data_IF_408796082293
#
_entry.id   IF_408796082293
#
_cell.length_a   1.000
_cell.length_b   1.000
_cell.length_c   1.000
_cell.angle_alpha   90.00
_cell.angle_beta   90.00
_cell.angle_gamma   90.00
#
_symmetry.space_group_name_H-M   'P 1'
#
loop_
_entity.id
_entity.type
_entity.pdbx_description
1 polymer ?
#
# COMPACT_ATOMS: atom_id res chain seq x y z
N UNK A 1 12.08 -30.66 25.19
CA UNK A 1 11.88 -30.10 23.55
C UNK A 1 9.93 -30.02 23.79
N UNK A 2 9.22 -29.69 24.11
CA UNK A 2 8.05 -29.90 24.37
C UNK A 2 7.52 -28.59 23.83
N UNK A 3 6.61 -28.79 22.95
CA UNK A 3 5.83 -27.29 22.15
C UNK A 3 5.39 -27.05 23.24
N UNK A 4 5.41 -25.63 23.38
CA UNK A 4 4.51 -24.58 24.05
C UNK A 4 3.50 -24.05 22.79
N UNK A 5 2.21 -24.83 23.12
CA UNK A 5 0.77 -24.93 22.24
C UNK A 5 0.73 -23.59 22.16
N UNK A 6 0.77 -22.65 20.51
CA UNK A 6 0.81 -21.14 20.95
C UNK A 6 -0.91 -20.90 21.14
N UNK A 7 -1.27 -20.17 22.46
CA UNK A 7 -2.73 -19.51 22.13
C UNK A 7 -3.09 -19.18 21.47
N UNK A 8 -4.29 -19.71 20.63
CA UNK A 8 -4.44 -18.87 19.85
C UNK A 8 -5.15 -17.61 19.47
N UNK A 9 -4.34 -16.97 19.07
CA UNK A 9 -5.06 -15.19 18.85
C UNK A 9 -6.51 -15.66 18.15
N UNK A 10 -7.62 -15.76 18.22
CA UNK A 10 -8.77 -15.36 17.84
C UNK A 10 -8.47 -14.02 17.02
N UNK A 11 -8.24 -13.86 15.83
CA UNK A 11 -8.54 -12.56 15.40
C UNK A 11 -9.73 -12.70 14.52
N UNK A 12 -10.74 -12.26 14.82
CA UNK A 12 -12.04 -11.46 14.65
C UNK A 12 -11.70 -10.75 13.48
N UNK A 13 -12.29 -11.20 12.42
CA UNK A 13 -11.94 -10.49 10.89
C UNK A 13 -13.05 -9.44 10.55
N UNK A 14 -13.22 -8.68 11.60
CA UNK A 14 -14.37 -7.60 11.37
C UNK A 14 -14.11 -6.82 9.80
N UNK A 15 -14.74 -7.21 8.95
CA UNK A 15 -15.22 -7.23 7.47
C UNK A 15 -15.21 -5.41 7.79
N UNK A 16 -13.79 -4.43 8.14
CA UNK A 16 -14.46 -3.17 7.46
C UNK A 16 -14.53 -3.00 6.09
N UNK A 17 -15.96 -2.26 6.01
CA UNK A 17 -16.00 -1.62 4.69
C UNK A 17 -14.88 -0.05 4.81
N UNK A 18 -14.18 -0.41 4.14
CA UNK A 18 -13.16 0.55 3.70
C UNK A 18 -13.64 1.51 2.57
N UNK A 19 -14.19 2.71 3.17
CA UNK A 19 -14.65 3.66 2.20
C UNK A 19 -13.16 4.61 1.79
N UNK A 20 -13.44 4.56 0.51
CA UNK A 20 -12.32 5.12 0.17
C UNK A 20 -12.78 6.79 -0.01
N UNK A 21 -11.90 7.20 1.27
CA UNK A 21 -12.33 8.52 1.58
C UNK A 21 -11.33 9.26 0.61
N UNK A 22 -11.65 9.77 -0.43
CA UNK A 22 -10.84 11.32 -1.73
C UNK A 22 -10.91 12.39 -0.36
N UNK A 23 -9.89 12.56 0.12
CA UNK A 23 -9.59 13.86 0.80
C UNK A 23 -10.12 15.31 0.21
N UNK A 24 -11.71 15.16 0.50
CA UNK A 24 -12.19 16.05 0.46
C UNK A 24 -11.62 16.91 1.42
N UNK A 25 -11.11 18.44 0.82
CA UNK A 25 -10.51 19.30 2.27
C UNK A 25 -12.06 19.93 2.95
N UNK A 26 -12.30 20.14 4.26
CA UNK A 26 -12.78 20.53 4.99
C UNK A 26 -13.88 21.95 4.15
N UNK A 27 -15.38 21.20 4.41
CA UNK A 27 -15.46 22.84 3.81
C UNK A 27 -15.55 24.15 4.41
N UNK A 28 -15.31 24.87 4.00
CA UNK A 28 -15.06 26.67 3.95
C UNK A 28 -16.33 26.95 4.73
N UNK A 29 -16.46 28.11 5.54
CA UNK A 29 -17.52 28.20 5.92
C UNK A 29 -17.07 30.20 5.42
N UNK A 30 -16.19 30.36 5.34
CA UNK A 30 -15.67 31.72 5.09
C UNK A 30 -13.84 32.00 4.19
N UNK A 31 -13.63 32.75 3.59
CA UNK A 31 -12.38 32.64 2.73
C UNK A 31 -10.97 32.81 3.50
N UNK A 32 -10.87 32.97 4.82
CA UNK A 32 -10.54 32.48 5.69
C UNK A 32 -10.08 31.28 6.35
N UNK A 33 -10.95 30.02 5.82
CA UNK A 33 -10.56 28.85 6.15
C UNK A 33 -10.50 28.04 5.25
N UNK A 34 -9.54 29.17 3.85
CA UNK A 34 -9.15 28.36 3.10
C UNK A 34 -7.88 28.39 2.62
N UNK A 35 -6.80 27.88 2.77
CA UNK A 35 -4.81 27.68 2.38
C UNK A 35 -4.69 28.36 1.44
N UNK A 36 -3.80 29.03 1.09
CA UNK A 36 -3.20 29.80 0.15
C UNK A 36 -3.88 30.50 -0.43
N UNK A 37 -4.77 31.39 -0.06
CA UNK A 37 -5.29 32.75 -0.05
C UNK A 37 -6.79 32.30 -1.51
N UNK A 38 -7.31 30.58 -1.21
CA UNK A 38 -8.39 30.53 -1.60
C UNK A 38 -9.61 31.50 -1.36
N UNK A 39 -10.67 31.59 -2.06
CA UNK A 39 -11.97 32.00 -1.82
C UNK A 39 -13.20 30.98 -1.49
N UNK A 40 -13.29 31.10 -0.63
CA UNK A 40 -14.88 30.17 -0.46
C UNK A 40 -15.77 30.51 -1.18
N UNK A 41 -16.07 29.64 -2.22
CA UNK A 41 -17.47 29.75 -2.81
C UNK A 41 -18.16 28.19 -2.58
N UNK A 42 -19.53 28.58 -2.15
CA UNK A 42 -20.15 27.28 -1.93
C UNK A 42 -19.63 26.24 -0.91
N UNK A 43 -19.10 26.38 -0.21
CA UNK A 43 -18.38 25.48 0.93
C UNK A 43 -16.87 24.64 -0.15
N UNK A 44 -16.50 25.20 -0.66
CA UNK A 44 -15.74 24.50 -1.57
C UNK A 44 -14.34 26.32 -1.83
N UNK A 45 -12.76 25.62 -1.44
CA UNK A 45 -11.84 26.51 -1.51
C UNK A 45 -11.34 26.57 -2.87
N UNK A 46 -11.82 27.88 -4.04
CA UNK A 46 -11.42 27.49 -4.97
C UNK A 46 -10.00 29.18 -4.88
N UNK A 47 -8.65 28.50 -5.63
CA UNK A 47 -7.86 29.21 -5.52
C UNK A 47 -8.03 30.06 -7.38
N UNK A 48 -7.89 31.00 -6.90
CA UNK A 48 -8.10 32.53 -7.87
C UNK A 48 -6.76 32.47 -8.22
N UNK A 49 -6.18 31.81 -9.41
CA UNK A 49 -5.49 32.23 -10.55
C UNK A 49 -4.63 30.82 -11.58
N UNK A 50 -5.79 29.99 -11.00
CA UNK A 50 -5.34 28.71 -12.06
C UNK A 50 -6.15 28.53 -13.23
N UNK A 51 -5.85 29.53 -13.97
CA UNK A 51 -6.49 29.48 -15.39
C UNK A 51 -6.32 28.53 -15.95
N UNK A 52 -7.16 27.04 -16.44
CA UNK A 52 -6.67 25.93 -17.14
C UNK A 52 -5.81 26.65 -19.22
N UNK A 53 -4.72 26.75 -19.41
CA UNK A 53 -4.55 27.38 -20.64
C UNK A 53 -5.59 26.86 -22.42
N UNK A 54 -6.26 28.09 -22.22
CA UNK A 54 -7.68 27.94 -23.42
C UNK A 54 -6.56 27.80 -24.63
N UNK A 55 -6.84 27.33 -25.08
CA UNK A 55 -6.20 26.55 -27.09
C UNK A 55 -6.67 28.23 -27.65
N UNK A 56 -5.99 28.84 -28.61
CA UNK A 56 -6.22 30.20 -28.34
C UNK A 56 -7.98 30.07 -29.70
N UNK A 57 -8.20 31.47 -29.55
CA UNK A 57 -9.57 32.07 -30.00
C UNK A 57 -9.34 32.04 -31.51
N UNK A 58 -10.29 31.62 -31.99
CA UNK A 58 -10.80 31.33 -33.49
C UNK A 58 -11.45 32.93 -33.90
N UNK A 59 -10.90 33.29 -34.62
CA UNK A 59 -11.50 35.47 -34.87
C UNK A 59 -12.76 35.03 -34.97
N UNK A 60 -13.62 35.95 -34.71
CA UNK A 60 -14.97 36.16 -34.98
C UNK A 60 -14.94 36.29 -36.26
N UNK A 61 -15.72 36.44 -37.23
CA UNK A 61 -16.52 36.95 -38.12
C UNK A 61 -17.67 37.94 -37.91
N UNK A 62 -17.13 39.29 -37.76
CA UNK A 62 -18.37 40.59 -37.23
C UNK A 62 -19.18 40.31 -38.71
N UNK A 63 -20.08 40.01 -38.44
CA UNK A 63 -21.41 39.99 -38.93
C UNK A 63 -22.49 40.49 -37.68
N UNK A 64 -22.47 41.70 -38.02
CA UNK A 64 -23.25 42.49 -36.94
C UNK A 64 -24.56 41.96 -37.00
N UNK A 65 -25.07 41.37 -35.51
CA UNK A 65 -26.12 40.92 -35.25
C UNK A 65 -27.03 42.21 -34.88
N UNK A 66 -27.73 42.61 -35.89
CA UNK A 66 -29.20 43.75 -35.36
C UNK A 66 -29.76 42.50 -34.70
N UNK A 67 -30.01 42.83 -33.55
CA UNK A 67 -30.83 42.89 -32.63
C UNK A 67 -32.31 43.02 -32.80
N UNK A 68 -33.23 41.65 -32.92
CA UNK A 68 -34.63 42.78 -33.34
C UNK A 68 -35.25 42.98 -32.05
N UNK A 69 -36.27 43.47 -32.20
CA UNK A 69 -36.62 44.30 -30.65
C UNK A 69 -38.27 43.83 -30.91
N UNK A 70 -38.74 43.45 -32.14
CA UNK A 70 -40.04 43.40 -32.76
C UNK A 70 -40.20 42.50 -34.04
N UNK A 71 -41.34 41.82 -34.34
CA UNK A 71 -41.51 40.85 -35.32
C UNK A 71 -41.00 41.80 -36.52
N UNK A 72 -41.38 43.20 -36.57
CA UNK A 72 -40.86 44.13 -37.81
C UNK A 72 -40.02 44.56 -38.29
N UNK A 73 -39.02 44.30 -36.95
CA UNK A 73 -37.35 44.63 -37.30
C UNK A 73 -36.88 43.37 -38.35
N UNK A 74 -37.51 42.08 -38.23
CA UNK A 74 -36.84 41.15 -39.00
C UNK A 74 -36.98 40.98 -40.39
N UNK A 75 -36.20 41.11 -41.24
CA UNK A 75 -36.53 41.00 -42.81
C UNK A 75 -37.42 39.12 -43.04
N UNK A 76 -38.58 39.92 -43.99
CA UNK A 76 -39.40 39.12 -44.40
C UNK A 76 -40.38 37.69 -43.11
N UNK A 77 -40.44 36.82 -43.88
CA UNK A 77 -41.80 35.97 -42.61
C UNK A 77 -41.02 35.99 -41.07
N UNK A 78 -40.10 36.58 -40.84
CA UNK A 78 -39.09 35.78 -39.20
C UNK A 78 -39.78 36.64 -38.40
N UNK A 79 -39.88 36.04 -37.46
CA UNK A 79 -40.39 36.35 -35.80
C UNK A 79 -39.36 36.65 -35.09
N UNK A 80 -39.40 37.65 -34.00
CA UNK A 80 -38.42 37.97 -33.34
C UNK A 80 -38.38 37.27 -31.79
N UNK A 81 -37.60 36.50 -31.99
CA UNK A 81 -37.75 35.59 -30.78
C UNK A 81 -36.25 35.66 -29.83
N UNK A 82 -36.48 35.83 -28.60
CA UNK A 82 -35.54 36.28 -27.91
C UNK A 82 -34.29 37.12 -28.12
N UNK A 83 -34.71 38.36 -28.93
CA UNK A 83 -33.67 39.08 -30.13
C UNK A 83 -33.00 38.65 -31.05
N UNK A 84 -33.83 37.42 -31.58
CA UNK A 84 -32.65 36.89 -32.57
C UNK A 84 -34.11 36.57 -33.80
N UNK A 85 -33.89 36.75 -35.11
CA UNK A 85 -35.16 36.89 -36.34
C UNK A 85 -34.99 35.15 -36.53
N UNK A 86 -36.27 34.59 -36.00
CA UNK A 86 -36.08 32.93 -36.46
C UNK A 86 -37.35 33.29 -37.01
N UNK A 87 -37.11 31.73 -38.61
CA UNK A 87 -38.39 31.56 -39.30
C UNK A 87 -39.57 30.90 -38.11
N UNK A 88 -40.82 30.75 -38.12
CA UNK A 88 -41.89 30.24 -37.69
C UNK A 88 -41.70 28.80 -37.91
N UNK A 89 -42.03 27.83 -37.34
CA UNK A 89 -42.42 26.44 -37.25
C UNK A 89 -43.61 26.25 -38.51
N UNK A 90 -42.91 25.60 -39.55
CA UNK A 90 -43.97 25.26 -40.48
C UNK A 90 -45.53 24.70 -40.19
N UNK A 91 -46.34 24.09 -40.46
CA UNK A 91 -47.93 24.21 -39.82
C UNK A 91 -47.69 22.91 -40.08
N UNK A 92 -48.50 21.96 -38.69
CA UNK A 92 -48.15 20.61 -38.85
C UNK A 92 -48.95 19.85 -40.10
N UNK A 93 -47.93 18.82 -40.70
CA UNK A 93 -48.64 17.98 -42.16
C UNK A 93 -50.26 17.54 -41.35
N UNK A 94 -51.12 16.92 -42.50
CA UNK A 94 -52.09 16.44 -42.26
C UNK A 94 -51.52 14.93 -42.01
N UNK A 95 -52.38 14.99 -40.47
CA UNK A 95 -52.00 13.08 -40.00
C UNK A 95 -52.66 12.31 -40.77
N UNK A 96 -51.57 11.66 -41.20
CA UNK A 96 -52.02 10.54 -41.97
C UNK A 96 -51.85 9.26 -41.32
N UNK A 97 -52.79 8.37 -40.71
CA UNK A 97 -52.65 6.95 -40.39
C UNK A 97 -51.49 5.95 -40.92
N UNK A 98 -50.64 5.40 -40.07
CA UNK A 98 -49.65 5.04 -40.90
C UNK A 98 -50.13 3.55 -40.91
N UNK A 99 -49.91 2.84 -42.25
CA UNK A 99 -50.67 1.47 -42.29
C UNK A 99 -50.00 0.58 -41.19
N UNK A 100 -50.97 -0.26 -40.47
CA UNK A 100 -50.63 -1.26 -39.85
C UNK A 100 -49.66 -2.02 -39.68
N UNK A 101 -48.66 -2.15 -39.26
CA UNK A 101 -47.64 -3.17 -39.13
C UNK A 101 -47.68 -4.45 -39.23
N UNK A 102 -46.94 -5.54 -39.34
CA UNK A 102 -47.09 -6.73 -39.05
C UNK A 102 -46.61 -6.96 -37.91
N UNK A 103 -46.90 -8.03 -36.77
CA UNK A 103 -46.02 -8.21 -35.76
C UNK A 103 -44.69 -8.23 -36.26
N UNK A 104 -43.54 -8.09 -34.91
CA UNK A 104 -42.39 -8.19 -35.19
C UNK A 104 -41.68 -9.88 -35.36
N UNK A 105 -41.49 -10.59 -35.83
CA UNK A 105 -41.28 -11.88 -35.98
C UNK A 105 -40.07 -11.70 -34.25
N UNK A 106 -40.71 -12.93 -33.78
CA UNK A 106 -40.41 -13.41 -32.01
C UNK A 106 -39.08 -13.04 -32.09
N UNK A 107 -38.71 -12.57 -31.45
CA UNK A 107 -37.06 -12.06 -31.10
C UNK A 107 -36.31 -13.68 -30.83
N UNK A 108 -35.65 -14.48 -31.02
CA UNK A 108 -35.42 -15.26 -30.58
C UNK A 108 -34.06 -14.69 -29.58
N UNK A 109 -33.90 -14.69 -28.22
CA UNK A 109 -33.21 -14.86 -26.94
C UNK A 109 -32.20 -15.33 -27.45
N UNK A 110 -31.36 -14.51 -27.80
CA UNK A 110 -29.59 -14.65 -27.75
C UNK A 110 -29.15 -14.73 -26.82
N UNK A 111 -28.62 -15.21 -25.53
CA UNK A 111 -27.61 -14.61 -24.69
C UNK A 111 -26.64 -14.07 -24.98
N UNK A 112 -27.06 -13.02 -23.88
CA UNK A 112 -25.48 -12.13 -24.37
C UNK A 112 -24.39 -12.56 -24.50
N UNK A 113 -23.55 -12.69 -25.30
CA UNK A 113 -22.26 -12.86 -25.46
C UNK A 113 -21.54 -12.55 -24.12
N UNK A 114 -20.46 -13.47 -23.49
CA UNK A 114 -20.21 -13.37 -22.05
C UNK A 114 -19.17 -12.45 -22.40
N UNK A 115 -19.24 -11.27 -21.54
CA UNK A 115 -18.24 -10.93 -21.03
C UNK A 115 -17.21 -10.62 -21.31
N UNK A 116 -15.74 -10.06 -22.34
CA UNK A 116 -14.67 -10.46 -22.15
C UNK A 116 -13.61 -10.61 -20.90
N UNK A 117 -12.99 -11.48 -20.58
CA UNK A 117 -12.29 -12.01 -19.57
C UNK A 117 -11.58 -10.78 -19.39
N UNK A 118 -10.73 -10.50 -18.73
CA UNK A 118 -9.60 -9.91 -18.47
C UNK A 118 -8.60 -10.95 -19.01
N UNK A 119 -7.88 -11.11 -19.83
CA UNK A 119 -6.73 -12.12 -20.36
C UNK A 119 -5.65 -11.83 -19.79
N UNK A 120 -4.94 -11.93 -19.00
CA UNK A 120 -3.38 -11.75 -18.55
C UNK A 120 -2.26 -12.58 -19.77
N UNK A 121 -2.17 -11.79 -20.56
CA UNK A 121 -0.51 -12.07 -21.29
C UNK A 121 0.65 -12.46 -20.84
N UNK A 122 1.14 -13.31 -20.92
CA UNK A 122 2.36 -14.26 -20.48
C UNK A 122 3.37 -12.66 -20.80
N UNK A 123 4.12 -12.47 -19.43
CA UNK A 123 4.97 -11.53 -19.51
C UNK A 123 5.73 -10.89 -18.14
N UNK A 124 6.39 -10.07 -17.96
CA UNK A 124 7.05 -9.82 -17.20
C UNK A 124 6.05 -8.52 -16.79
N UNK A 125 6.33 -8.29 -14.95
CA UNK A 125 5.33 -7.34 -14.55
C UNK A 125 6.08 -6.55 -13.11
N UNK A 126 6.03 -5.09 -13.48
CA UNK A 126 6.74 -4.21 -12.58
C UNK A 126 6.15 -4.13 -11.88
N UNK A 127 5.94 -4.12 -10.59
CA UNK A 127 4.88 -3.90 -9.50
C UNK A 127 5.88 -2.64 -8.10
N UNK A 128 5.84 -1.61 -8.31
CA UNK A 128 6.32 -0.60 -7.14
C UNK A 128 5.04 -0.85 -6.00
N UNK A 129 4.85 -1.00 -5.15
CA UNK A 129 3.71 -0.17 -4.15
C UNK A 129 4.86 0.01 -3.03
N UNK A 130 3.65 0.79 -2.50
CA UNK A 130 3.73 1.40 -0.94
C UNK A 130 2.89 1.00 -0.44
N UNK A 131 2.95 1.03 1.01
CA UNK A 131 1.55 0.52 2.41
C UNK A 131 2.09 1.18 3.68
N UNK A 132 1.41 0.61 4.58
CA UNK A 132 1.26 0.68 5.93
C UNK A 132 1.42 -0.63 6.45
N UNK A 133 2.26 -0.53 7.79
CA UNK A 133 1.63 -2.14 9.15
C UNK A 133 0.21 -1.40 9.61
N UNK A 134 -0.43 -1.74 9.59
CA UNK A 134 -1.93 -1.73 10.59
C UNK A 134 -1.52 -2.41 11.97
N UNK A 135 -0.78 -3.85 12.21
CA UNK A 135 -0.85 -4.06 13.39
C UNK A 135 0.60 -5.00 13.05
N UNK A 136 1.84 -5.11 13.77
CA UNK A 136 2.33 -6.03 14.38
C UNK A 136 2.89 -6.40 15.88
N UNK A 137 3.39 -7.73 16.34
CA UNK A 137 3.61 -7.67 17.43
C UNK A 137 5.33 -8.45 17.15
N UNK A 138 5.80 -8.10 18.03
CA UNK A 138 7.43 -8.94 18.15
C UNK A 138 7.50 -9.46 19.51
N UNK A 139 8.59 -10.35 19.21
CA UNK A 139 8.73 -11.62 20.63
C UNK A 139 10.54 -11.38 20.29
N UNK A 140 11.03 -10.41 21.57
CA UNK A 140 12.79 -10.92 21.33
C UNK A 140 12.67 -12.28 22.61
N UNK A 141 13.01 -12.85 22.39
CA UNK A 141 13.91 -14.54 23.23
C UNK A 141 15.72 -13.97 22.95
N UNK A 142 15.69 -13.94 24.22
CA UNK A 142 17.12 -13.97 24.74
C UNK A 142 17.47 -15.33 25.38
N UNK A 143 18.58 -15.95 25.07
CA UNK A 143 18.92 -17.18 25.62
C UNK A 143 20.14 -16.75 26.02
N UNK A 144 20.61 -16.78 27.72
CA UNK A 144 21.96 -16.63 28.15
C UNK A 144 22.32 -17.89 28.63
N UNK A 145 23.22 -18.56 28.29
CA UNK A 145 24.06 -19.92 28.59
C UNK A 145 25.45 -19.39 28.78
N UNK A 146 25.52 -19.53 30.42
CA UNK A 146 26.91 -19.92 31.25
C UNK A 146 27.53 -21.07 31.20
N UNK A 147 28.82 -20.72 30.94
CA UNK A 147 29.49 -22.51 30.87
C UNK A 147 30.63 -21.74 31.61
N UNK A 148 30.32 -22.97 33.08
CA UNK A 148 31.26 -22.50 34.91
C UNK A 148 30.74 -23.91 35.19
N UNK A 149 31.25 -23.94 36.30
CA UNK A 149 31.28 -25.45 37.54
C UNK A 149 29.50 -25.95 37.42
N UNK A 150 28.40 -24.92 36.93
CA UNK A 150 27.00 -25.51 36.47
C UNK A 150 26.44 -24.56 35.84
N UNK A 151 25.85 -25.36 34.60
CA UNK A 151 25.66 -24.78 33.16
C UNK A 151 23.93 -24.94 33.48
N UNK A 152 23.97 -23.24 34.07
CA UNK A 152 22.49 -22.31 33.68
C UNK A 152 22.08 -22.05 32.51
N UNK A 153 20.97 -21.73 32.16
CA UNK A 153 20.23 -21.46 31.05
C UNK A 153 19.22 -20.19 31.32
N UNK A 154 18.78 -19.64 31.46
CA UNK A 154 17.68 -18.41 31.24
C UNK A 154 17.49 -18.55 30.05
N UNK A 155 15.98 -17.88 29.85
CA UNK A 155 15.36 -17.62 28.67
C UNK A 155 14.31 -16.62 29.23
N UNK A 156 14.26 -15.43 28.70
CA UNK A 156 13.51 -14.20 28.77
C UNK A 156 12.57 -13.45 27.23
N UNK A 157 11.64 -13.39 27.35
CA UNK A 157 11.17 -13.08 25.97
C UNK A 157 9.82 -11.88 26.37
N UNK A 158 10.40 -11.22 25.79
CA UNK A 158 9.65 -9.89 25.73
C UNK A 158 8.83 -9.28 24.45
N UNK A 159 7.23 -9.39 24.60
CA UNK A 159 6.57 -8.68 23.74
C UNK A 159 6.09 -7.41 23.79
N UNK A 160 6.49 -6.82 22.31
CA UNK A 160 6.12 -5.50 22.10
C UNK A 160 5.94 -4.85 20.87
N UNK A 161 4.64 -4.37 21.00
CA UNK A 161 3.73 -3.48 19.47
C UNK A 161 4.48 -3.07 18.65
N UNK A 162 4.37 -3.12 17.55
CA UNK A 162 4.78 -2.61 16.21
C UNK A 162 4.27 -1.11 16.25
N UNK A 163 4.80 -0.46 15.92
CA UNK A 163 4.44 1.38 15.31
C UNK A 163 4.84 1.65 14.11
N UNK A 164 5.16 0.86 13.48
CA UNK A 164 5.94 0.98 11.98
C UNK A 164 4.79 1.47 11.13
N UNK A 165 5.65 2.49 10.63
CA UNK A 165 4.36 3.36 9.82
C UNK A 165 4.49 2.86 8.21
N UNK A 166 4.91 2.74 7.55
CA UNK A 166 5.01 2.53 6.24
C UNK A 166 6.32 1.47 5.30
N UNK A 167 5.59 1.11 4.70
CA UNK A 167 6.59 -0.05 3.87
C UNK A 167 6.58 0.16 2.08
N UNK A 168 8.02 0.04 1.94
CA UNK A 168 8.48 0.13 0.40
C UNK A 168 8.38 -1.01 -0.65
N UNK A 169 8.19 -1.72 -1.34
CA UNK A 169 8.20 -2.93 -2.01
C UNK A 169 8.28 -2.70 -3.49
N UNK A 170 9.00 -3.76 -4.13
CA UNK A 170 9.22 -3.59 -5.46
C UNK A 170 9.01 -5.08 -5.60
N UNK A 171 8.12 -5.63 -6.63
CA UNK A 171 8.06 -6.57 -7.31
C UNK A 171 8.45 -7.15 -8.54
N UNK A 172 9.23 -8.16 -8.96
CA UNK A 172 9.22 -8.76 -10.44
C UNK A 172 8.56 -9.60 -10.49
N UNK A 173 7.36 -10.08 -11.19
CA UNK A 173 6.97 -11.09 -11.53
C UNK A 173 6.41 -11.22 -12.44
N UNK A 174 6.96 -13.01 -13.26
CA UNK A 174 6.81 -13.51 -14.31
C UNK A 174 5.22 -14.18 -14.69
N UNK A 175 4.61 -13.85 -15.39
CA UNK A 175 3.28 -14.30 -15.82
C UNK A 175 3.37 -15.59 -16.82
N UNK A 176 3.44 -16.83 -15.67
CA UNK A 176 3.95 -17.97 -16.68
C UNK A 176 2.32 -18.74 -17.28
N UNK A 177 1.76 -18.41 -17.02
CA UNK A 177 0.19 -18.69 -17.38
C UNK A 177 -0.79 -17.70 -17.20
N UNK A 178 -1.82 -17.22 -17.59
CA UNK A 178 -3.14 -16.15 -17.18
C UNK A 178 -4.05 -16.56 -15.80
N UNK A 179 -2.98 -17.57 -15.19
CA UNK A 179 -3.91 -17.92 -13.79
C UNK A 179 -2.66 -17.68 -12.78
N UNK A 180 -1.20 -17.86 -12.86
CA UNK A 180 -0.34 -17.97 -11.94
C UNK A 180 0.91 -16.78 -12.65
N UNK A 181 1.59 -16.52 -11.81
CA UNK A 181 2.39 -15.45 -11.64
C UNK A 181 3.28 -15.91 -10.40
N UNK A 182 5.39 -16.04 -10.75
CA UNK A 182 5.92 -16.18 -10.10
C UNK A 182 7.19 -14.91 -10.10
N UNK A 183 7.55 -14.57 -9.27
CA UNK A 183 9.02 -13.95 -9.12
C UNK A 183 10.11 -13.57 -7.94
N UNK A 184 10.16 -12.33 -7.66
CA UNK A 184 11.05 -11.77 -6.65
C UNK A 184 10.67 -10.17 -6.13
N UNK A 185 10.22 -10.36 -4.76
CA UNK A 185 10.36 -8.56 -4.62
C UNK A 185 11.64 -8.45 -3.52
N UNK A 186 11.55 -7.27 -2.83
CA UNK A 186 12.52 -6.74 -2.26
C UNK A 186 11.64 -5.91 -1.43
N UNK A 187 10.70 -5.71 -0.04
CA UNK A 187 10.72 -5.04 0.44
C UNK A 187 11.49 -4.33 2.08
N UNK A 188 10.91 -3.06 1.82
CA UNK A 188 11.91 -2.14 2.57
C UNK A 188 11.19 -1.57 3.78
N UNK A 189 11.04 -1.45 5.16
CA UNK A 189 10.44 -1.03 6.27
C UNK A 189 11.16 -0.37 7.11
N UNK A 190 11.62 1.00 6.80
CA UNK A 190 12.11 1.73 7.29
C UNK A 190 11.70 2.93 9.05
N UNK A 191 12.97 2.53 9.79
CA UNK A 191 12.74 2.61 11.31
C UNK A 191 11.61 2.39 11.94
N UNK A 192 11.87 0.46 12.22
CA UNK A 192 10.97 0.20 12.66
C UNK A 192 10.55 0.25 14.48
N UNK A 193 9.92 0.69 15.10
CA UNK A 193 9.79 1.15 16.42
C UNK A 193 8.37 -0.09 17.42
N UNK A 194 9.26 -0.17 18.28
CA UNK A 194 9.06 -0.63 19.42
C UNK A 194 8.36 0.10 20.39
N UNK A 195 7.64 -0.39 21.10
CA UNK A 195 7.01 0.20 22.86
C UNK A 195 7.16 -0.61 23.64
N UNK A 196 7.90 -0.30 24.50
CA UNK A 196 8.48 -1.18 26.07
C UNK A 196 8.80 -0.87 27.17
N UNK A 197 7.79 -0.60 27.80
CA UNK A 197 7.65 -0.37 29.23
C UNK A 197 7.06 1.63 29.22
N UNK A 198 6.07 1.68 28.02
CA UNK A 198 6.15 3.50 28.05
C UNK A 198 6.94 3.75 27.03
N UNK A 199 8.32 3.09 26.72
CA UNK A 199 9.12 3.87 26.20
C UNK A 199 9.19 3.15 24.75
N UNK A 200 9.01 4.23 23.35
CA UNK A 200 9.26 3.82 22.26
C UNK A 200 10.87 4.00 22.15
N UNK A 201 11.46 2.80 21.50
CA UNK A 201 13.04 2.63 20.91
C UNK A 201 13.02 2.56 19.36
N UNK A 202 13.74 2.47 18.31
CA UNK A 202 13.88 2.31 17.38
C UNK A 202 14.81 1.11 17.48
N UNK A 203 14.81 -0.01 16.51
CA UNK A 203 15.59 -1.01 16.35
C UNK A 203 16.28 -0.72 15.18
N UNK A 204 15.91 -0.13 13.97
CA UNK A 204 16.32 0.18 12.94
C UNK A 204 15.35 0.13 11.38
N UNK A 205 15.89 -0.66 10.25
CA UNK A 205 15.40 -1.01 9.01
C UNK A 205 15.78 -2.20 8.50
N UNK A 206 14.27 -2.75 8.23
CA UNK A 206 13.92 -4.09 7.60
C UNK A 206 13.86 -4.07 6.38
N UNK A 207 14.84 -4.86 5.45
CA UNK A 207 15.30 -5.09 3.85
C UNK A 207 14.97 -6.73 3.88
N UNK A 208 14.11 -6.91 3.28
CA UNK A 208 13.40 -8.63 3.23
C UNK A 208 13.70 -8.73 1.48
N UNK A 209 14.20 -10.01 1.24
CA UNK A 209 14.35 -10.06 -0.38
C UNK A 209 13.31 -11.32 -0.41
N UNK A 210 12.28 -11.42 -0.94
CA UNK A 210 10.82 -12.61 -1.29
C UNK A 210 11.38 -13.34 -2.31
N UNK A 211 10.95 -14.92 -2.94
CA UNK A 211 10.39 -15.55 -3.79
C UNK A 211 8.60 -15.19 -3.70
N UNK A 212 8.17 -15.33 -4.72
CA UNK A 212 6.70 -14.51 -4.42
C UNK A 212 6.01 -15.60 -5.38
N UNK A 213 4.70 -16.23 -5.08
CA UNK A 213 3.95 -16.77 -6.05
C UNK A 213 3.12 -16.52 -6.15
N UNK A 214 1.61 -16.07 -7.12
CA UNK A 214 0.68 -15.11 -6.65
C UNK A 214 -0.53 -16.38 -7.96
N UNK A 215 -1.32 -17.26 -7.31
CA UNK A 215 -2.44 -17.36 -8.26
C UNK A 215 -3.63 -16.40 -8.61
N UNK A 216 -4.04 -15.99 -9.38
CA UNK A 216 -4.72 -14.87 -9.94
C UNK A 216 -6.11 -15.43 -10.66
N UNK A 217 -7.42 -14.96 -10.05
CA UNK A 217 -8.66 -15.26 -10.38
C UNK A 217 -9.20 -14.02 -11.16
N UNK A 218 -9.74 -14.12 -12.16
CA UNK A 218 -10.63 -13.09 -12.58
C UNK A 218 -11.79 -13.09 -11.93
N UNK A 219 -12.17 -11.94 -11.65
CA UNK A 219 -14.20 -12.05 -11.29
C UNK A 219 -14.76 -11.44 -12.06
N UNK A 220 -14.12 -10.51 -13.03
CA UNK A 220 -15.01 -9.81 -13.55
C UNK A 220 -13.92 -8.76 -14.59
N UNK A 221 -14.66 -8.26 -15.27
CA UNK A 221 -13.90 -7.54 -16.62
C UNK A 221 -13.17 -6.38 -16.25
N UNK A 222 -13.15 -6.46 -14.92
CA UNK A 222 -12.60 -4.68 -14.31
C UNK A 222 -12.15 -5.35 -13.01
N UNK A 223 -12.20 -6.66 -12.58
CA UNK A 223 -11.89 -7.08 -11.56
C UNK A 223 -11.22 -8.79 -11.19
N UNK A 224 -9.57 -8.43 -10.96
CA UNK A 224 -9.05 -9.81 -10.53
C UNK A 224 -8.55 -9.71 -9.18
N UNK A 225 -8.77 -10.86 -8.69
CA UNK A 225 -8.75 -11.22 -7.00
C UNK A 225 -7.49 -12.00 -6.97
N UNK A 226 -6.58 -11.83 -6.46
CA UNK A 226 -5.17 -12.70 -6.21
C UNK A 226 -4.77 -13.17 -5.18
N UNK A 227 -4.30 -14.19 -4.66
CA UNK A 227 -3.82 -14.48 -3.17
C UNK A 227 -2.13 -14.85 -3.79
N UNK A 228 -1.39 -14.42 -2.86
CA UNK A 228 -0.26 -14.05 -2.78
C UNK A 228 0.34 -15.29 -1.64
N UNK A 229 0.93 -15.76 -1.76
CA UNK A 229 2.46 -16.74 -0.98
C UNK A 229 3.51 -16.03 -1.27
N UNK A 230 4.62 -15.69 -0.24
CA UNK A 230 6.05 -15.35 0.01
C UNK A 230 7.10 -15.88 0.69
N UNK A 231 8.24 -16.70 0.34
CA UNK A 231 8.76 -16.72 1.95
C UNK A 231 10.46 -16.20 0.87
N UNK A 232 11.42 -15.88 2.02
CA UNK A 232 12.70 -15.62 1.67
C UNK A 232 13.42 -14.88 2.81
N UNK A 233 14.50 -14.29 2.51
CA UNK A 233 15.78 -13.82 3.68
C UNK A 233 15.31 -12.43 3.98
N UNK A 234 15.22 -11.96 5.44
CA UNK A 234 14.94 -10.82 6.01
C UNK A 234 16.36 -10.21 6.73
N UNK A 235 16.51 -8.85 6.54
CA UNK A 235 17.82 -8.27 7.11
C UNK A 235 17.78 -7.14 7.84
N UNK A 236 17.95 -7.22 9.23
CA UNK A 236 17.50 -6.05 9.88
C UNK A 236 19.26 -5.78 9.70
N UNK A 237 18.66 -3.92 9.56
CA UNK A 237 20.18 -3.15 9.91
C UNK A 237 20.00 -2.19 11.19
N UNK A 238 20.42 -2.40 11.72
CA UNK A 238 20.46 -1.47 12.94
C UNK A 238 20.10 -0.33 13.06
N UNK A 239 19.70 0.84 14.09
CA UNK A 239 19.76 1.99 13.48
C UNK A 239 18.53 3.13 15.21
N UNK A 240 18.97 4.22 15.33
CA UNK A 240 18.49 4.73 16.38
C UNK A 240 19.16 4.35 17.70
N UNK A 241 18.35 3.74 18.74
CA UNK A 241 18.81 3.95 19.94
C UNK A 241 19.02 2.13 19.63
N UNK A 242 18.89 1.25 19.03
CA UNK A 242 19.05 0.38 19.13
C UNK A 242 21.26 0.35 18.75
N UNK A 243 20.91 0.98 17.62
CA UNK A 243 22.40 1.28 17.18
C UNK A 243 23.10 1.47 18.74
N UNK A 244 22.61 3.09 19.45
CA UNK A 244 23.07 3.36 20.69
C UNK A 244 23.39 2.05 21.52
N UNK A 245 22.72 1.38 21.47
CA UNK A 245 22.65 0.11 22.53
C UNK A 245 23.92 -0.65 21.88
N UNK A 246 24.15 -0.90 20.74
CA UNK A 246 25.21 -1.53 20.64
C UNK A 246 26.75 -0.76 20.78
N UNK A 247 26.38 0.71 20.35
CA UNK A 247 27.93 1.19 20.55
C UNK A 247 27.75 1.37 22.02
N UNK A 248 27.09 1.34 23.04
CA UNK A 248 27.42 1.54 24.45
C UNK A 248 28.11 0.18 24.99
N UNK A 249 27.43 -0.79 24.06
CA UNK A 249 28.10 -2.34 24.57
C UNK A 249 29.27 -2.34 24.55
N UNK A 250 29.79 -2.48 23.18
CA UNK A 250 31.65 -1.88 22.54
C UNK A 250 32.15 -0.69 23.35
N UNK A 251 31.70 0.29 23.76
CA UNK A 251 32.56 1.21 24.47
C UNK A 251 32.64 0.66 25.77
N UNK A 252 31.62 0.08 26.61
CA UNK A 252 31.80 -1.10 27.95
C UNK A 252 33.29 -1.57 28.02
N UNK A 253 32.83 -2.85 26.63
CA UNK A 253 33.84 -3.90 26.53
C UNK A 253 35.68 -3.37 26.11
N UNK A 254 35.49 -2.07 25.83
CA UNK A 254 36.64 -1.22 25.32
C UNK A 254 37.22 -0.07 26.80
N UNK A 255 36.65 -0.34 27.42
CA UNK A 255 36.93 0.27 28.82
C UNK A 255 37.33 -0.37 30.32
N UNK A 256 36.78 -1.96 30.14
CA UNK A 256 36.97 -2.51 31.17
C UNK A 256 38.66 -2.98 31.03
N UNK A 257 39.03 -3.34 31.97
CA UNK A 257 40.22 -3.89 32.32
C UNK A 257 40.70 -5.39 31.42
N UNK A 258 41.40 -4.68 30.38
CA UNK A 258 42.78 -5.35 29.89
C UNK A 258 43.02 -6.71 29.05
N UNK A 259 41.48 -7.43 28.98
CA UNK A 259 41.77 -8.67 28.23
C UNK A 259 40.49 -9.63 28.17
N UNK A 260 39.42 -9.23 28.39
CA UNK A 260 38.05 -9.77 27.82
C UNK A 260 38.04 -9.43 26.19
N UNK A 261 37.90 -10.29 25.29
CA UNK A 261 37.63 -10.23 24.01
C UNK A 261 36.15 -10.36 24.45
N UNK A 262 35.87 -9.44 23.46
CA UNK A 262 34.68 -9.04 22.93
C UNK A 262 34.28 -8.90 21.54
N UNK A 263 33.32 -9.59 21.09
CA UNK A 263 33.05 -9.78 19.70
C UNK A 263 31.64 -9.47 19.68
N UNK A 264 31.52 -8.33 19.39
CA UNK A 264 30.12 -8.00 19.10
C UNK A 264 30.30 -8.00 17.44
N UNK A 265 28.68 -8.39 17.04
CA UNK A 265 28.11 -7.97 15.83
C UNK A 265 27.64 -6.89 15.64
N UNK A 266 28.40 -6.04 14.82
CA UNK A 266 27.54 -4.71 14.42
C UNK A 266 26.73 -4.54 13.31
N UNK A 267 26.44 -6.03 12.92
CA UNK A 267 25.11 -6.00 11.91
C UNK A 267 25.52 -5.82 10.48
N UNK A 268 24.94 -6.25 9.58
CA UNK A 268 23.17 -6.17 9.57
C UNK A 268 23.13 -7.68 10.18
N UNK A 269 21.83 -8.01 10.76
CA UNK A 269 21.38 -8.71 10.75
C UNK A 269 20.48 -10.07 9.81
N UNK A 270 20.85 -11.22 9.78
CA UNK A 270 20.26 -12.00 8.73
C UNK A 270 18.96 -12.96 9.29
N UNK A 271 17.80 -12.96 8.58
CA UNK A 271 17.01 -13.70 9.29
C UNK A 271 16.40 -14.06 8.03
N UNK A 272 15.12 -15.13 8.48
CA UNK A 272 14.09 -15.29 7.48
C UNK A 272 12.61 -14.66 7.33
N UNK A 273 11.85 -14.79 6.75
CA UNK A 273 10.56 -14.41 6.53
C UNK A 273 9.94 -15.40 5.84
N UNK A 274 8.45 -15.30 5.54
CA UNK A 274 7.34 -15.59 5.19
C UNK A 274 5.88 -15.40 5.29
N UNK A 275 5.45 -15.31 4.88
CA UNK A 275 3.99 -15.26 4.70
C UNK A 275 2.74 -15.31 3.76
N UNK A 276 1.54 -14.62 3.73
CA UNK A 276 0.71 -14.38 2.60
C UNK A 276 -0.08 -13.59 2.86
N UNK A 277 -0.68 -13.17 1.53
CA UNK A 277 -2.03 -12.07 1.58
C UNK A 277 -2.84 -12.83 0.39
N UNK A 278 -3.92 -11.60 0.37
CA UNK A 278 -4.84 -11.41 -0.78
C UNK A 278 -4.98 -10.13 -1.30
N UNK A 279 -5.38 -10.19 -2.55
CA UNK A 279 -5.17 -8.49 -2.83
C UNK A 279 -6.36 -8.33 -4.13
N UNK A 280 -6.41 -7.51 -4.84
CA UNK A 280 -7.24 -7.37 -5.92
C UNK A 280 -6.44 -6.32 -6.81
N UNK A 281 -6.88 -6.46 -8.06
CA UNK A 281 -6.39 -5.90 -9.60
C UNK A 281 -7.39 -4.85 -10.00
N UNK A 282 -7.64 -3.88 -10.27
CA UNK A 282 -8.37 -3.01 -11.32
C UNK A 282 -7.66 -2.78 -12.29
N UNK A 283 -8.65 -3.49 -13.40
CA UNK A 283 -8.51 -3.02 -14.97
C UNK A 283 -8.28 -1.73 -15.06
N UNK A 284 -7.74 -1.39 -15.66
CA UNK A 284 -7.57 0.39 -16.25
C UNK A 284 -6.44 0.73 -17.01
N UNK A 285 -6.40 -0.44 -18.35
CA UNK A 285 -5.35 -0.46 -19.72
C UNK A 285 -4.12 -0.71 -19.43
N UNK A 286 -3.15 -0.17 -19.86
CA UNK A 286 -1.79 -0.88 -19.62
C UNK A 286 -1.42 -0.83 -18.60
N UNK A 287 -1.78 0.21 -17.21
CA UNK A 287 -1.45 0.36 -16.27
C UNK A 287 -3.19 0.24 -15.27
N UNK A 288 -2.10 -1.18 -13.83
CA UNK A 288 -3.35 -1.87 -13.57
C UNK A 288 -3.69 -0.89 -11.79
N UNK A 289 -4.45 -0.83 -11.41
CA UNK A 289 -3.85 -0.01 -9.50
C UNK A 289 -4.17 -1.70 -9.11
N UNK A 290 -3.55 -1.68 -7.66
CA UNK A 290 -3.83 -3.34 -7.29
C UNK A 290 -3.68 -2.39 -5.46
N UNK A 291 -4.18 -2.98 -4.82
CA UNK A 291 -4.45 -2.87 -3.47
C UNK A 291 -4.06 -4.98 -2.81
N UNK A 292 -3.39 -4.81 -1.72
CA UNK A 292 -3.29 -6.27 -1.29
C UNK A 292 -3.11 -5.92 0.48
N UNK A 293 -3.68 -6.83 1.18
CA UNK A 293 -3.10 -7.52 2.47
C UNK A 293 -2.65 -8.27 2.98
N UNK A 294 -1.72 -7.62 3.39
CA UNK A 294 -0.51 -9.09 3.54
C UNK A 294 -0.32 -9.29 5.09
N UNK A 295 -0.15 -10.73 5.50
CA UNK A 295 0.39 -11.14 6.56
C UNK A 295 1.78 -11.49 6.35
N UNK A 296 2.74 -10.95 7.31
CA UNK A 296 4.30 -11.76 7.05
C UNK A 296 4.74 -12.03 8.59
N UNK A 297 5.20 -13.23 8.31
CA UNK A 297 5.73 -13.78 9.77
C UNK A 297 7.43 -13.32 9.28
N UNK A 298 8.24 -12.94 10.26
CA UNK A 298 9.44 -12.91 10.45
C UNK A 298 10.55 -13.36 11.46
N UNK A 299 11.63 -13.88 11.41
CA UNK A 299 12.64 -14.68 12.66
C UNK A 299 13.72 -13.93 11.77
N UNK A 300 14.82 -12.93 12.58
CA UNK A 300 15.68 -12.22 12.41
C UNK A 300 16.77 -13.38 13.76
N UNK A 301 17.82 -13.69 13.32
CA UNK A 301 18.52 -14.46 13.80
C UNK A 301 19.51 -13.20 14.96
N UNK A 302 19.32 -13.14 16.28
CA UNK A 302 19.79 -11.86 17.19
C UNK A 302 21.23 -12.17 17.46
N UNK A 303 22.04 -10.58 17.60
CA UNK A 303 23.16 -10.21 18.05
C UNK A 303 24.03 -11.34 19.07
N UNK A 304 24.75 -12.31 18.70
CA UNK A 304 25.63 -12.92 19.91
C UNK A 304 26.69 -12.58 20.13
N UNK A 305 26.74 -12.05 21.56
CA UNK A 305 27.38 -11.45 22.24
C UNK A 305 27.83 -12.62 23.04
N UNK A 306 29.36 -13.03 22.83
CA UNK A 306 30.11 -13.45 23.23
C UNK A 306 31.04 -12.79 24.10
N UNK A 307 31.61 -13.13 25.54
CA UNK A 307 31.91 -12.72 26.63
C UNK A 307 33.10 -13.74 26.78
N UNK A 308 34.15 -13.59 27.23
CA UNK A 308 35.35 -14.29 27.71
C UNK A 308 35.86 -13.53 28.91
N UNK A 309 35.70 -13.83 30.11
CA UNK A 309 36.43 -13.11 31.23
C UNK A 309 37.10 -14.30 31.71
N UNK A 310 38.49 -13.60 32.00
CA UNK A 310 39.52 -14.45 32.44
C UNK A 310 39.42 -14.36 34.44
N UNK A 311 39.22 -15.53 34.88
CA UNK A 311 39.24 -15.54 36.13
C UNK A 311 40.65 -16.11 36.62
N UNK A 312 40.91 -15.76 37.86
CA UNK A 312 41.82 -15.42 38.80
C UNK A 312 42.65 -16.86 38.82
N UNK A 313 41.34 -18.10 38.25
CA UNK A 313 42.02 -19.84 38.40
C UNK A 313 42.43 -19.98 37.26
N UNK A 314 43.24 -19.57 36.02
CA UNK A 314 42.89 -19.52 34.80
C UNK A 314 41.63 -20.37 34.04
N UNK A 315 40.59 -20.69 34.57
CA UNK A 315 39.21 -21.12 34.43
C UNK A 315 38.81 -19.82 33.80
N UNK A 316 38.52 -20.12 32.08
CA UNK A 316 37.52 -19.66 31.23
C UNK A 316 36.02 -19.30 31.83
N UNK A 317 35.21 -18.83 31.87
CA UNK A 317 34.16 -18.60 32.13
C UNK A 317 33.74 -17.57 30.55
N UNK A 318 33.30 -18.39 29.68
CA UNK A 318 32.56 -18.26 28.59
C UNK A 318 30.60 -17.84 28.95
N UNK A 319 30.70 -16.69 28.68
CA UNK A 319 28.87 -16.32 28.59
C UNK A 319 28.70 -16.58 26.92
N UNK A 320 27.58 -16.92 26.56
CA UNK A 320 27.13 -16.85 25.20
C UNK A 320 25.63 -16.17 25.38
N UNK A 321 25.16 -14.84 25.47
CA UNK A 321 23.65 -14.64 24.99
C UNK A 321 23.50 -14.57 22.89
N UNK A 322 22.61 -15.26 23.13
CA UNK A 322 21.78 -16.08 21.45
C UNK A 322 20.31 -14.67 21.77
N UNK A 323 19.97 -13.89 21.28
CA UNK A 323 19.60 -13.38 20.96
C UNK A 323 18.26 -13.77 19.89
N UNK A 324 17.18 -13.27 19.61
CA UNK A 324 16.69 -13.52 18.82
C UNK A 324 15.23 -13.25 18.72
N UNK A 325 15.24 -12.18 17.21
CA UNK A 325 13.61 -11.23 17.43
C UNK A 325 13.01 -12.23 16.43
N UNK A 326 11.96 -12.48 16.55
CA UNK A 326 10.65 -12.96 15.85
C UNK A 326 9.47 -11.75 15.72
N UNK A 327 8.42 -11.58 14.91
CA UNK A 327 7.34 -10.90 14.62
C UNK A 327 6.36 -11.57 13.66
N UNK A 328 5.07 -11.00 13.79
CA UNK A 328 4.41 -10.77 12.65
C UNK A 328 3.86 -9.17 12.30
N UNK A 329 3.61 -9.43 11.13
CA UNK A 329 2.99 -8.29 10.58
C UNK A 329 1.45 -8.31 9.64
N UNK A 330 0.47 -7.59 9.80
CA UNK A 330 -0.57 -7.27 9.22
C UNK A 330 0.05 -5.82 7.89
N UNK A 331 -0.14 -6.31 6.89
CA UNK A 331 0.13 -4.57 5.92
C UNK A 331 -1.02 -4.77 5.29
N UNK A 332 -1.01 -3.08 5.17
CA UNK A 332 -1.87 -2.77 3.67
C UNK A 332 -1.01 -2.15 2.36
N UNK A 333 -1.36 -2.41 1.50
CA UNK A 333 -0.33 -2.13 0.58
C UNK A 333 -1.38 -1.66 -0.71
N UNK A 334 -0.41 -0.49 -1.64
CA UNK A 334 -1.42 -0.21 -2.72
C UNK A 334 -0.47 0.05 -3.93
N UNK A 335 -0.65 -0.01 -4.69
CA UNK A 335 0.49 0.18 -6.07
C UNK A 335 0.24 -0.03 -7.30
N UNK A 336 0.91 -0.32 -8.51
CA UNK A 336 0.74 -0.04 -9.96
C UNK A 336 1.27 -0.93 -10.57
N UNK A 337 0.71 -2.28 -11.76
CA UNK A 337 1.51 -2.80 -12.39
C UNK A 337 1.42 -2.66 -13.84
N UNK A 338 2.71 -2.68 -14.04
CA UNK A 338 2.95 -2.40 -15.35
C UNK A 338 3.24 -3.69 -16.08
#
# INVERSE_FOLDING_TARGET
MLHRASRGCCVALSLFTVGIASAAEPPCAADADCKNGGVCQRGECLIPGAVPAIPPPETPSTATTEGCSKDVDCKGDRICERGTCVSPPPPPAPYVPPPAFPPPPPVAFVPPAPAPRMELKPGFLLLPRVGFILTGETDIESKASYSGMSTSSSSHSVSSDEKSLFVLDLDVLYAFTPKWRAGLGIWFTPSTRFEYGGATSKMGSDLSLVAIVEPVYPVSTSVALLVRGFAGMAMLIPGGEFQDSIDRHKSSCTGGSASADCNISEGPFPGWTLGGGGGMILSSGSVRPRIDLIFQYYSIGGYEEGRSYPTYNNNRYSSQEEDAVTGTRLMFTGGLEF
#
